data_IF_022736222500
#
_entry.id   IF_022736222500
#
_cell.length_a   1.000
_cell.length_b   1.000
_cell.length_c   1.000
_cell.angle_alpha   90.00
_cell.angle_beta   90.00
_cell.angle_gamma   90.00
#
_symmetry.space_group_name_H-M   'P 1'
#
loop_
_entity.id
_entity.type
_entity.pdbx_description
1 polymer ?
#
# COMPACT_ATOMS: atom_id res chain seq x y z
N UNK A 1 30.10 -87.14 47.10
CA UNK A 1 29.85 -86.45 47.51
C UNK A 1 30.34 -84.95 46.35
N UNK A 2 29.17 -84.75 45.26
CA UNK A 2 29.31 -83.75 44.48
C UNK A 2 29.07 -82.42 44.94
N UNK A 3 29.97 -81.33 45.51
CA UNK A 3 28.95 -79.92 45.04
C UNK A 3 29.30 -79.24 44.29
N UNK A 4 27.81 -78.68 44.06
CA UNK A 4 27.86 -77.84 42.41
C UNK A 4 27.89 -76.66 43.28
N UNK A 5 28.81 -75.71 42.79
CA UNK A 5 29.00 -74.42 43.08
C UNK A 5 27.92 -73.58 41.95
N UNK A 6 27.17 -73.14 42.62
CA UNK A 6 26.26 -71.82 41.97
C UNK A 6 26.48 -71.06 42.18
N UNK A 7 27.98 -70.52 40.90
CA UNK A 7 28.38 -69.08 40.84
C UNK A 7 27.16 -68.11 40.70
N UNK A 8 26.89 -66.96 41.07
CA UNK A 8 26.03 -65.88 41.11
C UNK A 8 26.48 -65.18 40.12
N UNK A 9 25.51 -64.68 38.93
CA UNK A 9 25.43 -63.74 38.03
C UNK A 9 24.48 -62.73 37.88
N UNK A 10 25.08 -61.74 38.87
CA UNK A 10 24.37 -60.84 39.05
C UNK A 10 24.83 -59.66 39.62
N UNK A 11 26.02 -59.23 39.25
CA UNK A 11 27.24 -58.18 39.16
C UNK A 11 27.00 -57.02 37.98
N UNK A 12 27.58 -57.72 37.06
CA UNK A 12 27.70 -57.18 36.16
C UNK A 12 26.49 -56.61 34.70
N UNK A 13 25.54 -56.74 35.20
CA UNK A 13 24.34 -56.03 34.48
C UNK A 13 23.97 -54.93 35.38
N UNK A 14 24.57 -54.55 36.08
CA UNK A 14 24.18 -52.80 36.66
C UNK A 14 25.11 -51.69 36.12
N UNK A 15 26.04 -52.13 35.40
CA UNK A 15 27.55 -51.14 34.98
C UNK A 15 26.44 -51.25 33.65
N UNK A 16 26.11 -52.67 32.59
CA UNK A 16 25.80 -52.41 31.48
C UNK A 16 24.58 -51.67 30.97
N UNK A 17 23.48 -51.58 32.46
CA UNK A 17 22.68 -51.10 32.84
C UNK A 17 22.72 -49.58 32.85
N UNK A 18 23.28 -49.30 33.65
CA UNK A 18 23.47 -47.94 33.74
C UNK A 18 24.79 -47.03 33.02
N UNK A 19 25.02 -47.41 31.61
CA UNK A 19 25.86 -47.25 30.52
C UNK A 19 23.87 -46.86 29.23
N UNK A 20 23.43 -47.88 29.39
CA UNK A 20 22.81 -47.55 28.68
C UNK A 20 21.45 -46.66 29.16
N UNK A 21 20.94 -46.75 29.96
CA UNK A 21 19.99 -45.56 30.77
C UNK A 21 20.77 -44.19 31.10
N UNK A 22 22.24 -44.34 31.14
CA UNK A 22 22.66 -42.76 31.08
C UNK A 22 23.12 -42.38 29.32
N UNK A 23 23.35 -43.51 28.61
CA UNK A 23 23.28 -42.73 26.50
C UNK A 23 21.73 -42.42 26.46
N UNK A 24 20.61 -42.80 27.20
CA UNK A 24 19.56 -42.90 26.64
C UNK A 24 18.64 -41.49 27.98
N UNK A 25 19.57 -40.70 28.33
CA UNK A 25 19.67 -39.75 29.19
C UNK A 25 19.07 -39.68 30.41
N UNK A 26 18.31 -40.88 31.36
CA UNK A 26 17.40 -41.34 32.14
C UNK A 26 18.04 -41.55 33.59
N UNK A 27 19.49 -41.64 33.79
CA UNK A 27 20.41 -41.41 34.71
C UNK A 27 21.34 -40.18 34.42
N UNK A 28 21.41 -39.21 35.11
CA UNK A 28 21.90 -38.35 35.27
C UNK A 28 23.78 -38.90 35.21
N UNK A 29 24.59 -38.35 34.18
CA UNK A 29 26.04 -39.39 33.87
C UNK A 29 26.89 -38.30 34.99
N UNK A 30 27.37 -38.89 36.07
CA UNK A 30 28.38 -38.40 36.61
C UNK A 30 29.40 -37.48 35.89
N UNK A 31 29.51 -36.35 35.81
CA UNK A 31 30.29 -35.13 35.20
C UNK A 31 31.10 -34.55 36.24
N UNK A 32 32.88 -34.79 35.93
CA UNK A 32 33.66 -34.21 36.45
C UNK A 32 33.10 -32.65 36.64
N UNK A 33 33.44 -31.84 38.13
CA UNK A 33 33.62 -31.07 38.69
C UNK A 33 34.35 -30.07 37.51
N UNK A 34 33.67 -29.26 36.67
CA UNK A 34 34.21 -28.28 35.61
C UNK A 34 35.07 -26.89 36.36
N UNK A 35 36.13 -26.64 36.68
CA UNK A 35 36.94 -26.14 37.20
C UNK A 35 37.25 -24.70 36.73
N UNK A 36 36.37 -23.83 36.79
CA UNK A 36 35.84 -22.86 36.18
C UNK A 36 37.25 -21.83 36.95
N UNK A 37 38.05 -21.08 35.93
CA UNK A 37 38.97 -20.38 36.27
C UNK A 37 38.33 -19.32 35.43
N UNK A 38 38.78 -17.84 36.55
CA UNK A 38 38.41 -16.66 36.50
C UNK A 38 38.76 -16.11 34.36
N UNK A 39 38.27 -15.84 33.97
CA UNK A 39 38.15 -15.37 32.76
C UNK A 39 39.44 -13.49 33.23
N UNK A 40 40.80 -13.48 32.26
CA UNK A 40 41.53 -12.39 32.17
C UNK A 40 40.66 -11.23 32.48
N UNK A 41 40.43 -10.16 33.09
CA UNK A 41 39.64 -8.59 33.16
C UNK A 41 39.62 -8.19 31.41
N UNK A 42 38.63 -7.77 31.29
CA UNK A 42 38.12 -6.89 29.64
C UNK A 42 39.43 -5.69 29.78
N UNK A 43 40.57 -5.95 28.62
CA UNK A 43 41.35 -4.54 28.55
C UNK A 43 40.70 -3.81 27.67
N UNK A 44 40.46 -2.33 28.11
CA UNK A 44 39.59 -1.37 27.08
C UNK A 44 40.57 -1.18 26.02
N UNK A 45 40.13 -0.33 24.68
CA UNK A 45 40.95 0.21 24.02
C UNK A 45 41.59 1.59 24.36
N UNK A 46 42.76 2.22 24.24
CA UNK A 46 43.01 3.28 24.34
C UNK A 46 42.41 4.55 24.11
N UNK A 47 42.02 4.32 22.94
CA UNK A 47 40.86 5.26 22.41
C UNK A 47 39.65 4.61 22.37
N UNK A 48 38.13 5.30 22.92
CA UNK A 48 36.76 4.69 22.76
C UNK A 48 36.04 5.93 21.65
N UNK A 49 37.01 6.52 20.94
CA UNK A 49 36.66 7.28 19.54
C UNK A 49 36.03 6.21 18.49
N UNK A 50 34.77 6.44 18.08
CA UNK A 50 34.17 6.06 16.87
C UNK A 50 34.31 6.12 15.89
N UNK A 51 35.13 5.74 14.81
CA UNK A 51 35.23 6.41 13.63
C UNK A 51 33.88 7.32 13.08
N UNK A 52 34.04 8.27 12.27
CA UNK A 52 32.95 8.68 11.86
C UNK A 52 31.63 8.01 11.13
N UNK A 53 30.51 8.09 10.99
CA UNK A 53 29.69 7.34 10.58
C UNK A 53 29.53 8.01 8.80
N UNK A 54 30.22 5.69 8.42
CA UNK A 54 30.22 6.84 6.82
C UNK A 54 29.42 7.09 5.82
N UNK A 55 29.51 8.04 5.05
CA UNK A 55 28.80 8.60 4.34
C UNK A 55 27.33 7.74 4.36
N UNK A 56 26.30 7.84 4.24
CA UNK A 56 24.89 7.57 3.64
C UNK A 56 25.02 6.57 2.30
N UNK A 57 24.95 5.57 2.21
CA UNK A 57 24.86 4.58 1.11
C UNK A 57 24.77 3.29 1.42
N UNK A 58 24.63 2.21 1.48
CA UNK A 58 23.89 1.12 1.65
C UNK A 58 24.88 0.41 1.02
N UNK A 59 25.51 -1.11 1.10
CA UNK A 59 26.97 -2.00 0.37
C UNK A 59 26.59 -1.65 -0.98
N UNK A 60 25.48 -1.68 -1.99
CA UNK A 60 24.99 -1.08 -3.14
C UNK A 60 25.92 -0.44 -3.26
N UNK A 61 25.77 1.10 -2.87
CA UNK A 61 26.60 2.24 -3.73
C UNK A 61 27.84 2.06 -3.85
N UNK A 62 28.57 1.36 -2.82
CA UNK A 62 29.98 0.93 -2.25
C UNK A 62 30.99 -0.01 -3.55
N UNK A 63 29.80 -1.32 -3.52
CA UNK A 63 30.76 -2.06 -4.46
C UNK A 63 29.34 -2.34 -6.14
N UNK A 64 29.54 -1.92 -6.97
CA UNK A 64 28.82 -1.85 -8.18
C UNK A 64 28.76 -3.63 -8.71
N UNK A 65 29.26 -4.18 -7.86
CA UNK A 65 29.52 -5.77 -8.33
C UNK A 65 27.99 -6.36 -7.45
N UNK A 66 27.66 -5.75 -6.78
CA UNK A 66 26.30 -6.32 -5.94
C UNK A 66 24.89 -6.39 -6.59
N UNK A 67 23.98 -7.45 -7.10
CA UNK A 67 23.06 -7.18 -7.71
C UNK A 67 22.10 -6.10 -7.08
N UNK A 68 21.79 -5.25 -7.89
CA UNK A 68 20.61 -4.04 -7.35
C UNK A 68 19.26 -4.71 -6.93
N UNK A 69 19.15 -4.28 -6.01
CA UNK A 69 17.53 -4.92 -5.50
C UNK A 69 16.60 -4.39 -6.45
N UNK A 70 15.70 -5.01 -7.56
CA UNK A 70 14.31 -4.26 -7.52
C UNK A 70 13.72 -3.14 -6.88
N UNK A 71 13.31 -3.94 -5.59
CA UNK A 71 12.01 -3.02 -4.68
C UNK A 71 13.05 -1.85 -4.08
N UNK A 72 14.56 -1.82 -4.13
CA UNK A 72 14.67 -0.61 -3.82
C UNK A 72 14.95 0.62 -5.27
N UNK A 73 15.07 -0.22 -6.33
CA UNK A 73 15.39 0.94 -7.47
C UNK A 73 13.42 1.05 -7.75
N UNK A 74 12.12 0.29 -7.61
CA UNK A 74 11.70 1.01 -7.34
C UNK A 74 11.03 1.85 -6.74
N UNK A 75 11.48 1.78 -5.36
CA UNK A 75 11.17 2.99 -4.33
C UNK A 75 12.08 3.88 -4.73
N UNK A 76 13.33 4.27 -5.45
CA UNK A 76 14.10 5.37 -5.35
C UNK A 76 13.01 5.89 -6.77
N UNK A 77 12.74 4.82 -7.94
CA UNK A 77 12.00 5.84 -9.10
C UNK A 77 10.75 6.45 -8.51
N UNK A 78 9.72 5.92 -7.84
CA UNK A 78 8.85 6.57 -7.10
C UNK A 78 9.17 7.27 -6.61
N UNK A 79 10.29 7.52 -5.39
CA UNK A 79 10.55 8.96 -4.89
C UNK A 79 10.78 9.97 -5.99
N UNK A 80 11.39 9.94 -6.83
CA UNK A 80 12.12 10.51 -8.54
C UNK A 80 10.90 11.10 -9.18
N UNK A 81 10.04 10.53 -9.59
CA UNK A 81 8.82 10.95 -9.81
C UNK A 81 7.44 11.60 -8.88
N UNK A 82 7.31 11.26 -7.58
CA UNK A 82 6.93 12.04 -7.04
C UNK A 82 7.58 13.89 -6.77
N UNK A 83 8.73 13.74 -6.79
CA UNK A 83 9.53 15.07 -6.28
C UNK A 83 9.18 15.75 -8.12
N UNK A 84 9.12 14.71 -9.13
CA UNK A 84 8.91 15.35 -10.25
C UNK A 84 7.49 16.35 -10.67
N UNK A 85 7.74 17.65 -10.79
CA UNK A 85 6.66 18.73 -11.21
C UNK A 85 5.61 18.19 -12.01
N UNK A 86 4.30 18.59 -12.26
CA UNK A 86 3.46 17.76 -12.85
C UNK A 86 3.74 18.32 -14.19
N UNK A 87 4.43 19.29 -15.23
CA UNK A 87 4.59 19.95 -16.18
C UNK A 87 5.80 19.45 -16.83
N UNK A 88 6.96 18.30 -16.45
CA UNK A 88 7.80 17.76 -16.30
C UNK A 88 7.73 16.12 -16.43
N UNK A 89 6.83 15.61 -16.30
CA UNK A 89 6.28 14.09 -16.52
C UNK A 89 5.42 13.87 -17.98
N UNK A 90 6.01 13.05 -18.01
CA UNK A 90 5.98 12.21 -19.29
C UNK A 90 4.61 12.12 -20.06
N UNK A 91 3.68 11.87 -19.04
CA UNK A 91 2.11 12.20 -18.93
C UNK A 91 2.06 13.34 -19.47
N UNK A 92 2.31 14.65 -18.78
CA UNK A 92 2.36 15.84 -19.35
C UNK A 92 2.88 16.27 -20.71
N UNK A 93 4.00 15.63 -21.31
CA UNK A 93 4.72 15.86 -22.79
C UNK A 93 3.89 14.89 -23.83
N UNK A 94 3.17 13.77 -23.29
CA UNK A 94 2.44 13.47 -23.72
C UNK A 94 0.71 13.88 -24.43
N UNK A 95 0.62 14.47 -23.42
CA UNK A 95 -1.02 15.31 -23.51
C UNK A 95 -1.19 16.20 -24.46
N UNK A 96 -1.70 15.77 -25.13
CA UNK A 96 -2.21 16.84 -26.30
C UNK A 96 -3.01 17.99 -26.11
N UNK A 97 -3.61 17.86 -24.84
CA UNK A 97 -4.33 18.79 -24.14
C UNK A 97 -3.77 19.86 -23.76
N UNK A 98 -1.95 19.53 -23.55
CA UNK A 98 -1.05 20.24 -22.70
C UNK A 98 -1.10 22.18 -23.23
N UNK A 99 -0.99 23.01 -22.41
CA UNK A 99 -0.98 24.26 -22.84
C UNK A 99 0.21 24.80 -23.63
N UNK A 100 -0.33 25.27 -24.56
CA UNK A 100 0.82 25.37 -25.87
C UNK A 100 1.36 26.56 -24.92
N UNK A 101 2.74 26.77 -25.65
CA UNK A 101 3.76 27.71 -25.54
C UNK A 101 3.67 28.90 -26.82
N UNK A 102 4.31 29.94 -25.89
CA UNK A 102 3.51 30.84 -26.66
C UNK A 102 4.51 31.30 -28.05
N UNK A 103 5.43 30.44 -28.40
CA UNK A 103 5.83 29.97 -29.44
C UNK A 103 5.13 29.34 -30.66
N UNK A 104 4.34 27.91 -30.21
CA UNK A 104 3.56 26.79 -30.66
C UNK A 104 1.95 27.76 -31.20
N UNK A 105 1.95 28.33 -29.98
CA UNK A 105 0.58 29.87 -30.21
C UNK A 105 0.72 30.46 -31.67
N UNK A 106 2.22 31.11 -31.39
CA UNK A 106 2.60 32.12 -32.81
C UNK A 106 2.88 31.26 -34.17
N UNK A 107 3.17 30.00 -33.76
CA UNK A 107 3.66 29.38 -35.19
C UNK A 107 2.47 28.96 -35.33
N UNK A 108 1.32 28.48 -34.94
CA UNK A 108 -0.66 27.95 -34.97
C UNK A 108 -1.22 29.58 -35.40
N UNK A 109 -0.67 30.43 -35.82
CA UNK A 109 -1.28 31.72 -36.03
C UNK A 109 -1.00 31.85 -37.72
N UNK A 110 -1.95 31.62 -38.56
CA UNK A 110 -2.45 31.89 -40.03
C UNK A 110 -2.05 33.66 -39.84
N UNK A 111 -1.36 34.49 -40.48
CA UNK A 111 -1.83 36.01 -40.86
C UNK A 111 -2.34 36.42 -41.22
N UNK A 112 -3.34 35.01 -42.57
CA UNK A 112 -4.52 35.89 -42.97
C UNK A 112 -6.14 35.74 -42.53
N UNK A 113 -5.81 35.30 -41.11
CA UNK A 113 -6.82 34.70 -40.51
C UNK A 113 -6.75 35.72 -39.06
N UNK A 114 -6.69 37.22 -39.19
CA UNK A 114 -6.86 37.86 -38.28
C UNK A 114 -8.15 37.92 -38.16
N UNK A 115 -9.29 37.46 -37.44
CA UNK A 115 -10.95 37.42 -37.27
C UNK A 115 -10.82 38.74 -36.29
N UNK A 116 -11.88 40.08 -37.06
CA UNK A 116 -11.58 41.22 -36.64
C UNK A 116 -12.91 41.19 -35.99
N UNK A 117 -13.54 39.85 -35.91
CA UNK A 117 -15.09 39.82 -35.49
C UNK A 117 -14.71 40.06 -33.97
N UNK A 118 -15.52 40.90 -32.93
CA UNK A 118 -15.40 40.33 -31.76
C UNK A 118 -16.04 38.95 -31.06
N UNK A 119 -15.95 38.40 -30.38
CA UNK A 119 -16.11 37.14 -29.99
C UNK A 119 -17.93 37.31 -29.91
N UNK A 120 -18.83 36.42 -30.37
CA UNK A 120 -19.72 36.11 -29.87
C UNK A 120 -20.28 36.19 -28.61
N UNK A 121 -21.16 36.86 -28.30
CA UNK A 121 -21.97 36.63 -26.82
C UNK A 121 -22.54 35.52 -26.63
N UNK A 122 -22.07 34.77 -25.47
CA UNK A 122 -22.83 33.34 -25.16
C UNK A 122 -24.26 33.53 -25.21
N UNK A 123 -24.66 32.07 -25.82
CA UNK A 123 -26.00 32.44 -26.02
C UNK A 123 -26.84 32.33 -27.07
N UNK A 124 -25.52 32.58 -28.34
CA UNK A 124 -26.14 31.94 -30.04
C UNK A 124 -25.90 30.85 -30.28
N UNK A 125 -26.83 30.22 -31.26
CA UNK A 125 -26.93 28.85 -31.92
C UNK A 125 -25.79 28.06 -31.82
N UNK A 126 -24.73 28.58 -31.89
CA UNK A 126 -22.97 28.18 -31.79
C UNK A 126 -22.79 27.81 -30.32
N UNK A 127 -23.84 27.49 -29.41
CA UNK A 127 -23.36 26.95 -28.11
C UNK A 127 -24.76 25.37 -27.62
N UNK A 128 -24.27 24.72 -28.89
CA UNK A 128 -24.77 23.69 -28.96
C UNK A 128 -23.70 22.55 -28.18
N UNK A 129 -22.46 22.80 -27.77
CA UNK A 129 -21.66 22.23 -27.20
C UNK A 129 -21.87 21.92 -25.77
N UNK A 130 -22.48 22.90 -24.87
CA UNK A 130 -22.90 22.94 -23.60
C UNK A 130 -24.58 22.82 -23.51
N UNK A 131 -24.53 20.67 -23.34
CA UNK A 131 -25.76 20.81 -22.81
C UNK A 131 -26.07 21.10 -21.19
N UNK A 132 -27.32 21.20 -21.14
CA UNK A 132 -27.86 22.06 -19.56
C UNK A 132 -28.05 21.13 -18.90
N UNK A 133 -28.26 21.33 -17.68
CA UNK A 133 -27.96 19.92 -16.63
C UNK A 133 -29.57 18.92 -16.40
N UNK A 134 -30.64 19.70 -17.27
CA UNK A 134 -32.00 18.62 -17.41
C UNK A 134 -31.85 17.44 -18.78
N UNK A 135 -30.68 18.08 -20.01
CA UNK A 135 -30.75 17.61 -20.93
C UNK A 135 -29.38 16.66 -20.88
N UNK A 136 -28.46 16.85 -19.85
CA UNK A 136 -27.35 15.27 -19.43
C UNK A 136 -28.23 14.52 -18.41
N UNK A 137 -29.17 14.92 -17.79
CA UNK A 137 -30.20 13.87 -16.83
C UNK A 137 -30.88 12.85 -17.86
N UNK A 138 -31.50 13.29 -18.94
CA UNK A 138 -32.13 12.52 -19.85
C UNK A 138 -30.84 11.59 -20.58
N UNK A 139 -30.04 11.43 -20.84
CA UNK A 139 -28.96 10.68 -21.14
C UNK A 139 -28.58 9.44 -20.45
N UNK A 140 -28.71 10.21 -18.54
CA UNK A 140 -28.62 8.77 -17.46
C UNK A 140 -29.04 7.78 -17.37
N UNK A 141 -30.39 7.95 -18.18
CA UNK A 141 -31.24 7.12 -17.81
C UNK A 141 -31.54 5.33 -18.39
N UNK A 142 -30.64 5.11 -18.92
CA UNK A 142 -30.26 4.15 -19.86
C UNK A 142 -29.07 2.87 -19.67
N UNK A 143 -28.21 3.33 -18.44
CA UNK A 143 -27.38 2.16 -17.86
C UNK A 143 -27.45 1.87 -16.56
N UNK A 144 -28.35 1.39 -15.80
CA UNK A 144 -28.63 0.66 -14.60
C UNK A 144 -27.83 -0.37 -14.10
N UNK A 145 -27.23 -1.08 -15.45
CA UNK A 145 -26.94 -2.18 -15.19
C UNK A 145 -24.79 -1.71 -15.66
N UNK A 146 -24.56 -0.83 -14.79
CA UNK A 146 -22.93 -0.84 -14.27
C UNK A 146 -22.19 -1.87 -13.68
N UNK A 147 -21.86 -3.00 -14.13
CA UNK A 147 -21.51 -4.37 -13.83
C UNK A 147 -19.79 -3.65 -14.04
N UNK A 148 -19.15 -3.67 -12.79
CA UNK A 148 -17.84 -3.55 -12.68
C UNK A 148 -17.13 -5.04 -13.15
N UNK A 149 -16.55 -4.67 -14.17
CA UNK A 149 -15.91 -5.54 -15.03
C UNK A 149 -14.94 -6.11 -14.20
N UNK A 150 -14.53 -7.48 -13.40
CA UNK A 150 -13.66 -8.16 -13.16
C UNK A 150 -13.80 -8.63 -11.80
N UNK A 151 -13.48 -10.15 -11.18
CA UNK A 151 -13.62 -10.93 -10.63
C UNK A 151 -13.11 -10.60 -9.04
N UNK A 152 -13.41 -9.22 -8.84
CA UNK A 152 -12.43 -8.45 -8.08
C UNK A 152 -11.00 -8.47 -8.13
N UNK A 153 -10.10 -8.10 -7.09
CA UNK A 153 -8.96 -7.68 -6.77
C UNK A 153 -8.42 -9.06 -6.81
N UNK A 154 -7.88 -9.82 -7.57
CA UNK A 154 -7.12 -11.41 -6.52
C UNK A 154 -6.15 -11.00 -5.89
N UNK A 155 -6.41 -11.59 -4.70
CA UNK A 155 -5.29 -11.57 -3.60
C UNK A 155 -3.56 -11.84 -3.56
N UNK A 156 -3.00 -10.69 -3.55
CA UNK A 156 -1.46 -10.54 -3.72
C UNK A 156 -0.74 -10.81 -2.68
N UNK A 157 -1.33 -10.66 -1.35
CA UNK A 157 -0.58 -10.49 -0.39
C UNK A 157 -1.15 -11.29 1.16
N UNK A 158 -0.48 -12.26 1.42
CA UNK A 158 -1.09 -12.66 2.71
C UNK A 158 -2.01 -11.83 3.57
N UNK A 159 -2.04 -10.62 3.60
CA UNK A 159 -2.22 -9.17 4.21
C UNK A 159 -3.22 -8.78 3.89
N UNK A 160 -3.35 -8.71 2.33
CA UNK A 160 -4.32 -8.41 1.27
C UNK A 160 -5.55 -9.21 1.95
N UNK A 161 -6.89 -8.44 2.34
CA UNK A 161 -8.63 -9.50 2.53
C UNK A 161 -8.66 -10.17 1.20
N UNK A 162 -9.10 -11.23 1.83
CA UNK A 162 -9.79 -11.85 0.91
C UNK A 162 -10.58 -11.72 -0.29
N UNK A 163 -10.49 -12.22 -1.87
CA UNK A 163 -11.38 -11.00 -2.98
C UNK A 163 -13.07 -11.32 -2.49
N UNK A 164 -13.65 -12.09 -1.72
CA UNK A 164 -14.51 -12.30 -1.36
C UNK A 164 -15.48 -11.45 -0.16
N UNK A 165 -14.45 -10.74 0.19
CA UNK A 165 -14.85 -9.54 0.76
C UNK A 165 -14.93 -7.95 0.46
N UNK A 166 -14.46 -8.26 -0.60
CA UNK A 166 -14.46 -6.83 -1.37
C UNK A 166 -15.65 -6.54 -2.47
N UNK A 167 -16.41 -8.30 -2.61
CA UNK A 167 -17.69 -8.42 -2.77
C UNK A 167 -19.29 -7.75 -2.18
N UNK A 168 -20.19 -7.14 -2.66
CA UNK A 168 -21.31 -6.10 -2.26
C UNK A 168 -22.10 -7.42 -1.94
N UNK A 169 -22.19 -7.24 -0.38
CA UNK A 169 -23.28 -8.61 0.59
C UNK A 169 -24.54 -8.80 -0.31
N UNK A 170 -24.40 -10.47 -1.01
CA UNK A 170 -25.77 -10.78 -1.37
C UNK A 170 -25.34 -10.55 -3.11
N UNK A 171 -24.09 -9.96 -3.89
CA UNK A 171 -24.19 -10.14 -4.90
C UNK A 171 -24.68 -8.94 -6.02
N UNK A 172 -25.40 -7.55 -5.03
CA UNK A 172 -26.26 -6.74 -5.45
C UNK A 172 -24.93 -5.65 -5.98
N UNK A 173 -25.96 -4.41 -6.56
CA UNK A 173 -25.01 -3.62 -7.61
C UNK A 173 -24.45 -2.76 -6.15
N UNK A 174 -23.55 -2.28 -6.32
CA UNK A 174 -22.48 -1.66 -5.34
C UNK A 174 -23.64 0.14 -6.07
N UNK A 175 -24.65 0.41 -5.32
CA UNK A 175 -25.01 1.39 -5.44
C UNK A 175 -24.07 2.63 -4.86
N UNK A 176 -23.29 3.78 -5.52
CA UNK A 176 -22.49 4.54 -5.55
C UNK A 176 -23.21 5.54 -3.70
N UNK A 177 -22.54 5.41 -3.29
CA UNK A 177 -23.27 6.09 -1.79
C UNK A 177 -23.69 7.22 -2.24
N UNK A 178 -25.01 7.43 -2.54
CA UNK A 178 -25.57 9.26 -2.49
C UNK A 178 -25.49 9.65 -1.68
N UNK A 179 -24.43 10.71 -1.58
CA UNK A 179 -24.39 11.67 -0.40
C UNK A 179 -25.94 11.80 -0.19
N UNK A 180 -26.36 12.05 1.21
CA UNK A 180 -27.99 12.32 1.63
C UNK A 180 -28.32 13.63 1.44
N UNK A 181 -29.53 12.55 0.31
CA UNK A 181 -30.07 14.26 -0.50
C UNK A 181 -30.35 14.80 1.03
N UNK A 182 -30.10 16.12 1.40
CA UNK A 182 -30.79 16.86 2.21
C UNK A 182 -32.15 17.32 1.50
N UNK A 183 -33.21 16.47 1.52
CA UNK A 183 -34.19 16.75 1.64
C UNK A 183 -35.23 18.33 2.14
N UNK A 184 -34.88 19.45 1.49
CA UNK A 184 -35.23 20.60 1.79
C UNK A 184 -34.11 21.45 2.51
N UNK A 185 -33.75 22.53 1.82
CA UNK A 185 -32.87 23.78 2.48
C UNK A 185 -33.38 24.25 3.34
N UNK A 186 -33.21 24.21 4.87
CA UNK A 186 -33.92 24.79 5.52
C UNK A 186 -34.03 26.28 5.83
N UNK A 187 -33.14 27.14 5.01
CA UNK A 187 -33.15 28.38 4.56
C UNK A 187 -34.14 29.10 3.86
N UNK A 188 -34.85 27.50 2.62
CA UNK A 188 -35.03 27.66 1.41
C UNK A 188 -36.47 28.64 1.80
N UNK A 189 -37.06 29.78 0.55
CA UNK A 189 -38.31 30.07 0.45
C UNK A 189 -39.57 29.52 0.81
N UNK A 190 -39.86 28.24 0.62
CA UNK A 190 -40.33 26.73 0.89
C UNK A 190 -40.70 26.47 2.56
N UNK A 191 -39.67 26.66 3.39
CA UNK A 191 -39.24 26.61 4.50
C UNK A 191 -40.28 27.88 5.18
N UNK A 192 -40.11 29.29 5.06
CA UNK A 192 -40.23 30.62 5.37
C UNK A 192 -41.69 30.31 5.25
N UNK A 193 -42.53 29.89 3.78
CA UNK A 193 -44.18 29.79 3.69
C UNK A 193 -44.64 29.14 4.52
N UNK A 194 -43.99 27.62 4.86
CA UNK A 194 -44.54 26.73 5.84
C UNK A 194 -44.37 27.28 6.85
N UNK A 195 -43.85 28.27 8.13
CA UNK A 195 -43.43 28.45 8.92
C UNK A 195 -44.42 29.67 9.33
N UNK A 196 -44.17 30.22 8.44
CA UNK A 196 -45.68 31.82 8.26
C UNK A 196 -47.19 31.16 8.49
N UNK A 197 -47.05 29.92 7.87
CA UNK A 197 -48.59 29.06 7.70
C UNK A 197 -48.86 28.61 9.73
N UNK A 198 -48.01 27.79 9.76
CA UNK A 198 -47.89 27.30 10.76
C UNK A 198 -48.23 28.34 11.98
N UNK A 199 -47.70 29.22 11.91
CA UNK A 199 -47.26 30.81 13.25
C UNK A 199 -48.77 31.31 12.83
N UNK A 200 -49.67 31.24 11.33
CA UNK A 200 -51.37 31.50 11.61
C UNK A 200 -52.70 30.37 12.52
N UNK A 201 -51.73 29.05 12.46
CA UNK A 201 -52.65 28.61 13.22
C UNK A 201 -52.73 28.18 14.34
N UNK A 202 -51.44 28.88 15.29
CA UNK A 202 -51.62 29.64 16.69
C UNK A 202 -52.22 31.04 16.75
#
# INVERSE_FOLDING_TARGET
MLLVAATGASAQEGEGMKSILGAIGIIPKEKDPIVYNERAPLVLPPKMDLPAPMPGGGAEARNGNWPKDPDVAARRKAAAEARTPWTSTEAYKLNEGKRLSVEEMRAGRNPNNIATAAPARSGSQADLSRMTPDELRSFSTKDDDVKLQGDGLERRYLSDPPGTLLKAQGGGKLKASADPVINGDPEGPQAFIRQQQERRRQ
#
